data_IF_187693588152
#
_entry.id   IF_187693588152
#
_cell.length_a   1.000
_cell.length_b   1.000
_cell.length_c   1.000
_cell.angle_alpha   90.00
_cell.angle_beta   90.00
_cell.angle_gamma   90.00
#
_symmetry.space_group_name_H-M   'P 1'
#
loop_
_entity.id
_entity.type
_entity.pdbx_description
1 polymer ?
#
# COMPACT_ATOMS: atom_id res chain seq x y z
N UNK A 1 -11.42 14.29 -1.80
CA UNK A 1 -11.48 14.57 -3.56
C UNK A 1 -12.11 13.28 -3.78
N UNK A 2 -12.89 13.07 -5.06
CA UNK A 2 -13.73 12.29 -5.48
C UNK A 2 -13.14 10.96 -6.11
N UNK A 3 -13.75 9.83 -5.30
CA UNK A 3 -12.82 8.66 -5.77
C UNK A 3 -12.41 8.56 -7.16
N UNK A 4 -13.42 8.25 -7.69
CA UNK A 4 -13.35 8.35 -9.48
C UNK A 4 -12.42 9.25 -9.52
N UNK A 5 -11.77 10.25 -9.78
CA UNK A 5 -10.68 11.32 -9.73
C UNK A 5 -9.33 10.77 -9.20
N UNK A 6 -9.35 10.52 -8.46
CA UNK A 6 -8.08 9.12 -7.48
C UNK A 6 -7.72 8.18 -8.40
N UNK A 7 -8.64 8.03 -8.88
CA UNK A 7 -8.34 6.26 -9.65
C UNK A 7 -8.61 6.61 -11.01
N UNK A 8 -8.39 7.85 -11.73
CA UNK A 8 -8.48 8.22 -12.93
C UNK A 8 -7.11 8.57 -13.29
N UNK A 9 -6.46 8.43 -15.14
CA UNK A 9 -5.12 8.56 -15.99
C UNK A 9 -4.83 10.23 -15.38
N UNK A 10 -6.29 11.08 -15.52
CA UNK A 10 -5.85 12.62 -15.48
C UNK A 10 -5.55 12.89 -14.11
N UNK A 11 -5.34 12.21 -12.76
CA UNK A 11 -5.32 12.14 -11.70
C UNK A 11 -3.73 11.78 -11.75
N UNK A 12 -3.14 10.98 -12.01
CA UNK A 12 -1.76 10.44 -12.48
C UNK A 12 -1.01 11.08 -13.30
N UNK A 13 -1.50 12.22 -13.81
CA UNK A 13 -1.46 13.22 -15.09
C UNK A 13 -0.81 14.39 -14.39
N UNK A 14 -1.58 14.69 -13.08
CA UNK A 14 -1.66 15.99 -12.31
C UNK A 14 -2.29 15.87 -11.30
N UNK A 15 -1.16 15.37 -10.23
CA UNK A 15 -1.41 14.80 -8.61
C UNK A 15 -1.78 16.17 -7.80
N UNK A 16 -2.87 15.80 -7.25
CA UNK A 16 -3.17 16.87 -5.83
C UNK A 16 -2.69 16.05 -4.67
N UNK A 17 -1.88 16.97 -3.85
CA UNK A 17 -1.58 16.31 -2.31
C UNK A 17 -3.21 15.99 -1.94
N UNK A 18 -2.55 14.33 -1.71
CA UNK A 18 -3.62 13.37 -0.52
C UNK A 18 -2.96 13.44 0.57
N UNK A 19 -3.54 13.79 1.91
CA UNK A 19 -3.72 13.44 2.92
C UNK A 19 -4.88 13.24 3.93
N UNK A 20 -4.94 12.12 5.16
CA UNK A 20 -5.92 11.64 5.58
C UNK A 20 -6.14 12.55 6.58
N UNK A 21 -7.45 13.39 6.72
CA UNK A 21 -7.86 13.90 7.77
C UNK A 21 -7.42 13.57 8.67
N UNK A 22 -6.86 14.58 9.84
CA UNK A 22 -7.13 14.77 11.24
C UNK A 22 -6.12 13.86 11.98
N UNK A 23 -4.67 12.73 10.46
CA UNK A 23 -4.03 11.84 11.39
C UNK A 23 -2.52 12.67 11.87
N UNK A 24 -2.14 13.73 10.75
CA UNK A 24 -1.37 14.57 11.70
C UNK A 24 -1.68 15.68 12.74
N UNK A 25 -2.85 15.96 13.08
CA UNK A 25 -3.36 16.65 13.88
C UNK A 25 -3.67 15.96 15.10
N UNK A 26 -3.29 14.53 15.14
CA UNK A 26 -3.90 13.66 16.42
C UNK A 26 -2.42 12.98 16.91
N UNK A 27 -1.46 13.23 15.54
CA UNK A 27 -0.26 12.89 16.25
C UNK A 27 0.82 14.02 15.99
N UNK A 28 0.96 15.19 16.58
CA UNK A 28 1.50 16.08 16.46
C UNK A 28 2.53 16.09 17.27
N UNK A 29 3.01 15.42 17.91
CA UNK A 29 4.06 14.89 18.77
C UNK A 29 5.11 14.47 17.77
N UNK A 30 4.62 13.38 17.18
CA UNK A 30 5.64 12.70 16.28
C UNK A 30 5.81 13.71 15.15
N UNK A 31 4.90 14.69 14.52
CA UNK A 31 5.80 15.30 12.93
C UNK A 31 6.57 16.14 13.87
N UNK A 32 6.34 16.56 15.05
CA UNK A 32 6.94 18.01 15.41
C UNK A 32 8.53 17.31 15.47
N UNK A 33 9.12 16.17 16.36
CA UNK A 33 9.58 15.41 16.54
C UNK A 33 10.31 15.38 14.80
N UNK A 34 9.93 14.58 14.42
CA UNK A 34 10.35 14.63 12.68
C UNK A 34 10.71 15.63 12.07
N UNK A 35 10.44 16.79 12.40
CA UNK A 35 10.61 18.28 11.56
C UNK A 35 12.54 18.29 12.29
N UNK A 36 12.82 18.03 13.01
CA UNK A 36 14.16 18.05 13.10
C UNK A 36 15.06 17.06 12.65
N UNK A 37 14.73 16.06 12.03
CA UNK A 37 15.58 15.10 11.41
C UNK A 37 16.24 15.51 9.99
N UNK A 38 17.52 15.24 9.94
CA UNK A 38 18.33 15.17 8.85
C UNK A 38 18.13 13.87 7.67
N UNK A 39 18.28 12.92 8.26
CA UNK A 39 18.25 11.73 7.72
C UNK A 39 17.19 10.66 7.78
N UNK A 40 17.26 9.96 6.74
CA UNK A 40 15.71 9.19 6.52
C UNK A 40 15.69 7.51 7.34
N UNK A 41 16.63 7.11 7.78
CA UNK A 41 17.20 6.08 8.75
C UNK A 41 16.94 6.50 10.35
N UNK A 42 17.31 8.09 10.64
CA UNK A 42 16.64 8.35 12.05
C UNK A 42 15.40 8.44 12.17
N UNK A 43 14.59 9.18 11.04
CA UNK A 43 13.36 9.22 10.67
C UNK A 43 12.60 8.04 11.14
N UNK A 44 13.04 6.80 10.28
CA UNK A 44 12.80 5.38 10.60
C UNK A 44 12.26 4.89 11.88
N UNK A 45 13.94 5.13 12.81
CA UNK A 45 13.64 4.56 13.64
C UNK A 45 12.64 5.56 14.66
N UNK A 46 12.43 6.96 14.88
CA UNK A 46 11.76 7.69 15.18
C UNK A 46 10.17 7.30 15.12
N UNK A 47 9.94 6.83 13.91
CA UNK A 47 8.29 6.55 13.63
C UNK A 47 8.21 5.08 14.01
N UNK A 48 8.95 4.45 14.22
CA UNK A 48 8.72 2.52 14.50
C UNK A 48 9.01 2.60 15.86
N UNK A 49 9.48 3.26 16.46
CA UNK A 49 9.53 3.78 18.19
C UNK A 49 8.55 4.49 18.76
N UNK A 50 7.42 5.43 18.21
CA UNK A 50 6.17 6.01 18.06
C UNK A 50 5.13 5.00 18.14
N UNK A 51 5.49 4.15 16.80
CA UNK A 51 4.49 3.25 16.47
C UNK A 51 4.14 2.33 17.68
N UNK A 52 5.18 1.94 18.22
CA UNK A 52 5.18 0.93 19.14
C UNK A 52 5.24 1.28 20.60
N UNK A 53 4.94 2.50 20.85
CA UNK A 53 4.81 3.38 22.32
C UNK A 53 3.06 3.51 21.86
N UNK A 54 2.79 3.82 21.24
CA UNK A 54 1.13 4.56 20.49
C UNK A 54 0.27 3.31 20.84
N UNK A 55 0.23 2.03 19.83
CA UNK A 55 -0.20 0.96 19.75
C UNK A 55 0.16 0.17 20.47
N UNK A 56 1.07 -0.08 21.39
CA UNK A 56 1.88 -1.03 22.24
C UNK A 56 1.83 -2.43 21.07
N UNK A 57 2.95 -1.98 20.44
CA UNK A 57 3.56 -2.97 19.58
C UNK A 57 5.01 -3.87 19.78
N UNK A 58 5.37 -3.28 21.47
CA UNK A 58 5.96 -3.86 21.96
C UNK A 58 6.61 -5.61 21.90
N UNK A 59 7.17 -6.24 21.25
CA UNK A 59 7.36 -7.80 21.49
C UNK A 59 6.97 -7.90 23.22
N UNK A 60 6.33 -9.47 23.38
CA UNK A 60 6.32 -9.54 24.93
C UNK A 60 7.64 -9.74 25.38
N UNK A 61 8.23 -9.35 26.34
CA UNK A 61 9.06 -9.91 27.29
C UNK A 61 9.20 -11.24 28.11
N UNK A 62 10.11 -12.62 28.06
CA UNK A 62 10.33 -13.52 28.67
C UNK A 62 9.33 -13.29 30.37
N UNK A 63 9.77 -12.55 30.68
CA UNK A 63 8.84 -11.60 32.18
C UNK A 63 7.29 -11.58 31.86
N UNK A 64 6.66 -11.03 30.86
CA UNK A 64 5.48 -11.03 30.68
C UNK A 64 4.85 -12.25 30.70
N UNK A 65 3.54 -12.15 31.45
CA UNK A 65 2.70 -13.28 32.07
C UNK A 65 1.72 -13.88 31.50
N UNK A 66 0.95 -14.95 31.49
CA UNK A 66 -0.45 -14.84 31.03
C UNK A 66 -0.92 -14.29 29.58
N UNK A 67 -2.16 -13.92 29.43
CA UNK A 67 -3.15 -13.54 28.46
C UNK A 67 -2.28 -12.31 27.86
N UNK A 68 -1.51 -11.43 28.40
CA UNK A 68 -0.99 -10.67 28.15
C UNK A 68 0.56 -10.99 26.73
N UNK A 69 1.10 -12.25 27.08
CA UNK A 69 2.17 -12.70 26.48
C UNK A 69 1.46 -13.80 24.92
N UNK A 70 0.07 -13.77 25.06
CA UNK A 70 -1.18 -14.10 24.05
C UNK A 70 -1.76 -13.59 23.49
N UNK A 71 -1.96 -12.22 23.58
CA UNK A 71 -2.47 -11.20 22.93
C UNK A 71 -1.89 -10.95 21.36
N UNK A 72 -1.80 -12.08 20.68
CA UNK A 72 -2.06 -11.43 19.18
C UNK A 72 -2.45 -10.08 19.02
N UNK A 73 -1.39 -9.03 18.91
CA UNK A 73 -1.68 -7.70 18.77
C UNK A 73 -1.45 -7.93 16.73
N UNK A 74 -3.05 -7.13 16.09
CA UNK A 74 -2.60 -6.65 15.04
C UNK A 74 -1.48 -5.61 14.61
N UNK A 75 -0.60 -5.68 13.87
CA UNK A 75 0.22 -4.42 13.35
C UNK A 75 0.29 -3.97 11.94
N UNK A 76 0.56 -3.05 11.51
CA UNK A 76 1.09 -2.98 10.07
C UNK A 76 1.41 -3.59 9.41
N UNK A 77 3.36 -3.72 10.56
CA UNK A 77 4.36 -4.53 9.78
C UNK A 77 3.74 -5.90 9.24
N UNK A 78 3.37 -6.75 10.55
CA UNK A 78 2.54 -7.94 9.62
C UNK A 78 1.46 -8.08 8.73
N UNK A 79 0.65 -6.82 8.46
CA UNK A 79 0.01 -6.69 7.35
C UNK A 79 0.87 -6.69 6.29
N UNK A 80 1.71 -5.85 6.30
CA UNK A 80 2.58 -5.40 5.30
C UNK A 80 3.26 -6.73 4.64
N UNK A 81 4.03 -7.85 5.58
CA UNK A 81 4.77 -8.74 5.96
C UNK A 81 3.54 -9.61 4.91
N UNK A 82 2.59 -10.00 5.83
CA UNK A 82 1.64 -10.62 5.00
C UNK A 82 0.88 -10.40 3.39
N UNK A 83 1.02 -9.11 2.98
CA UNK A 83 0.75 -8.52 1.46
C UNK A 83 1.82 -9.12 0.66
N UNK A 84 3.13 -9.24 1.19
CA UNK A 84 4.20 -9.48 0.49
C UNK A 84 4.05 -10.88 0.11
N UNK A 85 3.83 -11.53 0.82
CA UNK A 85 4.06 -13.17 0.85
C UNK A 85 2.04 -13.39 -0.14
N UNK A 86 1.52 -13.07 -0.07
CA UNK A 86 0.17 -12.85 -0.55
C UNK A 86 -0.75 -11.56 -0.57
N UNK A 87 -0.50 -10.94 -1.81
CA UNK A 87 -1.96 -10.10 -1.66
C UNK A 87 -3.76 -10.09 -1.58
N UNK A 88 -3.41 -11.63 -1.64
CA UNK A 88 -4.92 -12.52 -1.29
C UNK A 88 -5.16 -12.70 -0.35
N UNK A 89 -3.69 -12.83 1.06
CA UNK A 89 -4.19 -12.79 2.27
C UNK A 89 -5.06 -12.58 3.09
N UNK A 90 -5.49 -12.85 3.95
CA UNK A 90 -6.37 -11.64 5.05
C UNK A 90 -6.04 -10.09 5.16
N UNK A 91 -4.88 -10.25 5.24
CA UNK A 91 -4.06 -9.20 5.44
C UNK A 91 -4.10 -8.16 4.19
N UNK A 92 -3.95 -8.38 3.11
CA UNK A 92 -4.48 -7.74 1.67
C UNK A 92 -5.99 -7.63 1.34
N UNK A 93 -6.65 -8.24 2.45
CA UNK A 93 -8.38 -8.06 2.60
C UNK A 93 -8.03 -6.75 3.58
N UNK A 94 -7.60 -6.76 4.88
CA UNK A 94 -7.85 -5.82 5.29
C UNK A 94 -6.87 -4.13 4.78
N UNK A 95 -6.02 -4.39 3.91
CA UNK A 95 -5.07 -3.14 3.12
C UNK A 95 -5.88 -2.86 2.07
N UNK A 96 -6.38 -3.42 1.40
CA UNK A 96 -7.86 -3.02 0.40
C UNK A 96 -8.87 -2.34 0.92
N UNK A 97 -9.31 -2.55 2.45
CA UNK A 97 -10.59 -2.34 2.99
C UNK A 97 -9.99 -1.06 3.62
N UNK A 98 -8.74 -0.70 4.01
CA UNK A 98 -8.32 0.39 4.30
C UNK A 98 -8.71 1.63 2.83
N UNK A 99 -7.79 0.96 2.14
CA UNK A 99 -7.81 1.88 0.45
C UNK A 99 -9.48 2.11 0.49
N UNK A 100 -10.00 1.49 0.50
CA UNK A 100 -11.74 1.82 0.01
C UNK A 100 -12.22 2.53 1.01
N UNK A 101 -12.08 2.59 2.30
CA UNK A 101 -12.57 3.34 3.29
C UNK A 101 -11.75 4.86 3.02
N UNK A 102 -10.58 5.36 3.01
CA UNK A 102 -10.20 6.71 2.80
C UNK A 102 -9.68 7.09 1.72
N UNK A 103 -10.20 6.02 0.35
CA UNK A 103 -9.77 6.88 -0.68
C UNK A 103 -11.18 6.39 -1.75
N UNK A 104 -12.20 5.84 -1.46
CA UNK A 104 -13.42 5.55 -1.84
C UNK A 104 -12.83 4.74 -3.16
N UNK A 105 -11.92 3.86 -3.02
CA UNK A 105 -11.33 3.26 -4.21
C UNK A 105 -11.90 1.87 -3.94
N UNK A 106 -12.98 0.90 -4.59
CA UNK A 106 -13.54 -0.15 -4.02
C UNK A 106 -12.56 -1.05 -5.17
N UNK A 107 -11.83 -2.50 -4.68
CA UNK A 107 -11.04 -3.51 -4.97
C UNK A 107 -11.80 -4.37 -6.05
N UNK A 108 -11.25 -4.53 -6.72
CA UNK A 108 -11.62 -5.20 -8.24
C UNK A 108 -11.39 -6.50 -8.07
N UNK A 109 -10.47 -6.72 -7.27
CA UNK A 109 -10.22 -8.43 -7.39
C UNK A 109 -9.79 -8.73 -5.51
N UNK A 110 -10.09 -10.04 -5.41
CA UNK A 110 -9.56 -10.64 -4.03
C UNK A 110 -9.99 -12.17 -3.96
N UNK A 111 -8.86 -13.08 -4.25
CA UNK A 111 -9.16 -14.53 -4.54
C UNK A 111 -9.82 -14.73 -5.76
N UNK A 112 -10.87 -13.43 -6.38
CA UNK A 112 -11.65 -13.70 -7.67
C UNK A 112 -12.22 -12.58 -7.63
N UNK A 113 -12.57 -12.42 -8.59
CA UNK A 113 -13.16 -10.63 -9.35
C UNK A 113 -14.28 -10.31 -8.87
N UNK A 114 -13.74 -9.45 -8.17
CA UNK A 114 -15.13 -8.44 -6.79
C UNK A 114 -16.06 -7.89 -8.31
N UNK A 115 -16.87 -8.44 -9.00
CA UNK A 115 -18.04 -8.08 -9.44
C UNK A 115 -18.72 -7.34 -8.90
N UNK A 116 -20.33 -8.12 -9.26
CA UNK A 116 -21.42 -7.96 -8.93
C UNK A 116 -21.33 -8.12 -7.20
N UNK A 117 -22.29 -7.56 -6.50
CA UNK A 117 -22.62 -7.46 -4.74
C UNK A 117 -23.99 -7.51 -4.94
N UNK A 118 -24.64 -8.33 -4.03
CA UNK A 118 -23.75 -10.05 -3.67
C UNK A 118 -23.06 -10.90 -4.26
N UNK A 119 -22.12 -11.58 -4.28
CA UNK A 119 -21.15 -12.63 -4.47
C UNK A 119 -20.47 -13.45 -3.67
N UNK A 120 -20.26 -15.13 -3.33
CA UNK A 120 -19.60 -15.43 -2.85
C UNK A 120 -18.36 -15.18 -2.90
N UNK A 121 -17.85 -14.16 -3.70
CA UNK A 121 -16.69 -13.68 -3.76
C UNK A 121 -16.20 -12.52 -3.03
N UNK A 122 -17.29 -11.73 -2.99
CA UNK A 122 -17.73 -10.31 -2.08
C UNK A 122 -17.99 -10.98 -0.71
N UNK A 123 -18.62 -11.81 -0.24
CA UNK A 123 -18.71 -12.87 1.12
C UNK A 123 -17.68 -12.91 1.45
N UNK A 124 -16.48 -13.51 0.56
CA UNK A 124 -15.20 -14.06 1.83
C UNK A 124 -14.04 -13.39 1.56
N UNK A 125 -14.58 -11.66 0.90
CA UNK A 125 -13.40 -10.61 0.81
C UNK A 125 -14.10 -9.80 2.35
N UNK A 126 -14.86 -9.76 2.70
CA UNK A 126 -15.37 -8.97 3.83
C UNK A 126 -15.13 -9.95 4.99
N UNK A 127 -15.43 -10.98 4.91
CA UNK A 127 -15.33 -12.00 6.23
C UNK A 127 -13.45 -11.68 6.32
N UNK A 128 -12.77 -11.83 5.48
CA UNK A 128 -11.23 -11.50 5.86
C UNK A 128 -11.37 -9.99 6.09
N UNK A 129 -11.49 -9.16 5.25
CA UNK A 129 -11.46 -7.37 5.49
C UNK A 129 -11.81 -7.49 6.85
N UNK A 130 -13.47 -7.60 7.53
CA UNK A 130 -13.69 -7.68 9.06
C UNK A 130 -13.25 -8.70 10.12
N UNK A 131 -12.50 -9.18 9.94
CA UNK A 131 -11.96 -10.25 10.85
C UNK A 131 -11.32 -9.57 11.92
N UNK A 132 -12.11 -9.87 13.22
CA UNK A 132 -11.41 -9.32 14.38
C UNK A 132 -10.26 -9.29 14.82
N UNK A 133 -9.47 -10.39 14.67
CA UNK A 133 -8.10 -10.58 14.73
C UNK A 133 -7.01 -9.59 13.99
N UNK A 134 -7.67 -8.53 13.23
CA UNK A 134 -7.09 -7.42 12.72
C UNK A 134 -7.61 -6.67 13.30
N UNK A 135 -9.03 -6.56 14.08
CA UNK A 135 -9.44 -5.27 14.33
C UNK A 135 -9.60 -5.09 15.93
N UNK A 136 -8.26 -5.24 16.80
CA UNK A 136 -8.04 -5.53 18.20
C UNK A 136 -6.83 -4.69 18.30
N UNK A 137 -6.33 -3.80 17.73
CA UNK A 137 -5.04 -3.06 17.69
C UNK A 137 -5.25 -1.95 16.95
N UNK A 138 -6.62 -1.10 16.74
CA UNK A 138 -6.54 0.30 16.25
C UNK A 138 -6.19 0.36 14.64
N UNK A 139 -5.63 -0.96 14.10
CA UNK A 139 -5.20 -1.07 12.69
C UNK A 139 -5.31 -0.26 11.56
N UNK A 140 -6.37 0.26 11.48
CA UNK A 140 -6.73 1.22 10.49
C UNK A 140 -5.99 2.54 10.64
N UNK A 141 -6.31 3.29 12.23
CA UNK A 141 -5.15 4.37 12.60
C UNK A 141 -3.65 3.90 12.16
N UNK A 142 -2.88 2.99 12.60
CA UNK A 142 -1.75 2.53 12.30
C UNK A 142 -1.86 2.84 10.34
N UNK A 143 -2.22 2.19 10.19
CA UNK A 143 -2.29 2.58 7.94
C UNK A 143 -2.18 3.90 7.92
N UNK A 144 -3.11 4.73 8.58
CA UNK A 144 -3.44 6.60 8.71
C UNK A 144 -2.32 6.54 8.56
N UNK A 145 -2.10 6.61 9.87
CA UNK A 145 -0.28 7.20 10.43
C UNK A 145 1.15 6.29 9.71
N UNK A 146 1.13 5.07 8.83
CA UNK A 146 2.23 4.91 7.70
C UNK A 146 2.20 5.48 6.52
N UNK A 147 0.50 6.26 6.21
CA UNK A 147 0.26 6.96 4.93
C UNK A 147 0.83 8.40 5.23
N UNK A 148 0.90 8.99 6.50
CA UNK A 148 0.76 10.03 6.41
C UNK A 148 1.72 10.13 6.22
N UNK A 149 3.22 9.31 7.18
CA UNK A 149 4.56 9.23 7.87
C UNK A 149 5.33 9.21 6.23
N UNK A 150 4.65 8.42 4.87
CA UNK A 150 5.15 8.09 3.55
C UNK A 150 4.71 9.54 3.17
N UNK A 151 4.13 10.16 3.41
CA UNK A 151 3.99 11.54 2.39
C UNK A 151 4.38 12.35 3.26
N UNK A 152 4.72 12.48 4.45
CA UNK A 152 6.18 13.38 5.13
C UNK A 152 7.34 13.32 4.45
N UNK A 153 7.55 11.59 4.49
CA UNK A 153 9.03 11.63 4.15
C UNK A 153 9.59 11.79 2.81
N UNK A 154 8.89 11.80 1.64
CA UNK A 154 8.63 11.91 0.58
C UNK A 154 8.82 13.62 0.39
N UNK A 155 8.11 14.29 0.78
CA UNK A 155 8.18 15.44 1.23
C UNK A 155 9.56 16.38 1.79
N UNK A 156 9.82 15.46 2.95
CA UNK A 156 11.11 15.94 3.28
C UNK A 156 12.27 15.67 2.71
N UNK A 157 12.48 14.29 2.25
CA UNK A 157 13.85 14.15 1.98
C UNK A 157 14.00 13.50 0.21
N UNK A 158 12.77 14.00 -0.42
CA UNK A 158 12.33 13.54 -1.98
C UNK A 158 12.88 12.14 -2.62
N UNK A 159 12.62 10.92 -1.46
CA UNK A 159 12.61 9.46 -1.68
C UNK A 159 11.12 9.22 -1.57
N UNK A 160 11.50 7.98 -2.54
CA UNK A 160 11.79 7.70 -3.51
C UNK A 160 11.50 8.32 -4.92
N UNK A 161 10.80 9.49 -4.62
CA UNK A 161 10.85 10.57 -5.64
C UNK A 161 9.93 11.83 -5.12
N UNK A 162 10.00 13.08 -5.63
CA UNK A 162 8.73 14.08 -5.09
C UNK A 162 7.71 13.88 -5.53
N UNK A 163 7.94 13.63 -7.08
CA UNK A 163 6.13 14.01 -7.92
C UNK A 163 6.02 12.29 -8.42
N UNK A 164 6.31 11.90 -9.33
CA UNK A 164 6.52 10.92 -10.33
C UNK A 164 7.64 9.48 -9.52
N UNK A 165 7.35 8.29 -9.93
CA UNK A 165 8.48 7.33 -10.00
C UNK A 165 7.90 6.44 -11.31
N UNK A 166 9.01 5.90 -11.96
CA UNK A 166 8.91 4.62 -12.46
C UNK A 166 8.99 3.15 -12.06
N UNK A 167 7.72 2.61 -12.15
CA UNK A 167 7.81 2.08 -11.77
C UNK A 167 7.51 0.27 -12.59
N UNK A 168 7.50 -0.62 -12.28
CA UNK A 168 6.99 -2.13 -13.22
C UNK A 168 6.72 -2.95 -12.11
N UNK A 169 5.86 -3.58 -13.27
CA UNK A 169 5.15 -5.00 -12.49
C UNK A 169 4.71 -5.90 -13.52
N UNK A 170 5.18 -7.28 -13.24
CA UNK A 170 4.98 -8.29 -13.78
C UNK A 170 3.32 -8.41 -14.20
N UNK A 171 2.53 -8.89 -14.88
CA UNK A 171 1.20 -9.74 -14.74
C UNK A 171 0.88 -10.86 -15.99
N UNK A 172 0.39 -11.51 -15.07
CA UNK A 172 0.45 -13.11 -15.86
C UNK A 172 -0.85 -12.87 -16.84
N UNK A 173 -1.37 -13.97 -17.71
CA UNK A 173 -2.15 -14.15 -18.88
C UNK A 173 -3.05 -12.69 -19.06
N UNK A 174 -3.24 -12.36 -19.69
CA UNK A 174 -4.48 -11.75 -20.63
C UNK A 174 -5.61 -11.23 -19.51
N UNK A 175 -5.80 -10.65 -18.51
CA UNK A 175 -7.22 -10.65 -18.54
C UNK A 175 -8.03 -9.34 -19.28
N UNK A 176 -9.06 -9.70 -19.88
CA UNK A 176 -9.94 -9.01 -20.72
C UNK A 176 -10.51 -7.51 -20.08
N UNK A 177 -10.87 -7.76 -18.81
CA UNK A 177 -11.21 -7.26 -17.73
C UNK A 177 -10.05 -5.73 -17.51
N UNK A 178 -8.76 -6.35 -17.28
CA UNK A 178 -7.51 -5.60 -17.21
C UNK A 178 -7.15 -3.97 -17.91
N UNK A 179 -7.50 -4.49 -19.19
CA UNK A 179 -7.32 -3.51 -20.60
C UNK A 179 -8.53 -2.76 -20.45
N UNK A 180 -8.51 -0.86 -20.36
CA UNK A 180 -9.43 -0.47 -20.07
C UNK A 180 -9.67 0.17 -21.67
N UNK A 181 -8.07 0.75 -21.79
CA UNK A 181 -7.84 0.78 -23.19
C UNK A 181 -6.94 1.08 -23.90
N UNK A 182 -7.04 1.03 -25.65
CA UNK A 182 -5.51 0.03 -26.35
C UNK A 182 -5.48 -1.14 -26.36
N UNK A 183 -4.07 -2.00 -26.44
CA UNK A 183 -4.02 -3.53 -26.01
C UNK A 183 -2.52 -3.26 -25.49
N UNK A 184 -2.31 -4.47 -24.76
CA UNK A 184 -0.58 -4.80 -24.50
C UNK A 184 -0.15 -4.82 -25.40
N UNK A 185 -0.43 -5.21 -26.43
CA UNK A 185 0.44 -5.40 -27.50
C UNK A 185 0.94 -4.42 -28.35
N UNK A 186 0.22 -2.58 -28.48
CA UNK A 186 0.45 -1.69 -28.96
C UNK A 186 1.42 -1.33 -28.14
N UNK A 187 2.16 -1.54 -27.19
CA UNK A 187 2.91 -1.21 -25.88
C UNK A 187 2.08 -0.22 -24.91
N UNK A 188 1.72 1.29 -25.76
CA UNK A 188 0.91 2.19 -24.52
C UNK A 188 -0.54 1.76 -24.71
N UNK A 189 -0.81 1.16 -23.71
CA UNK A 189 -2.57 1.09 -22.87
C UNK A 189 -2.82 1.61 -21.78
N UNK A 190 -3.89 1.48 -21.75
CA UNK A 190 -4.87 2.23 -20.00
C UNK A 190 -5.24 0.85 -19.29
N UNK A 191 -4.65 0.41 -18.23
CA UNK A 191 -4.76 -0.85 -17.14
C UNK A 191 -5.83 -0.64 -16.01
N UNK A 192 -6.39 -0.91 -15.40
CA UNK A 192 -7.32 -1.01 -14.60
C UNK A 192 -6.76 -1.62 -13.60
N UNK A 193 -5.72 -1.59 -12.74
CA UNK A 193 -5.12 -1.96 -11.37
C UNK A 193 -6.29 -2.01 -10.00
N UNK A 194 -6.01 -3.29 -9.38
CA UNK A 194 -6.88 -3.28 -8.21
C UNK A 194 -6.83 -1.86 -6.86
N UNK A 195 -7.40 -1.67 -6.25
CA UNK A 195 -7.45 -0.62 -5.69
C UNK A 195 -6.08 -0.14 -4.58
N UNK A 196 -5.37 -1.08 -4.07
CA UNK A 196 -4.28 -1.33 -4.03
C UNK A 196 -3.19 -2.17 -4.41
N UNK A 197 -2.27 -2.16 -4.94
CA UNK A 197 -1.16 -2.86 -5.73
C UNK A 197 0.39 -2.61 -5.59
N UNK A 198 1.22 -3.81 -5.29
CA UNK A 198 2.54 -3.71 -5.73
C UNK A 198 3.27 -3.55 -7.16
N UNK A 199 3.92 -2.72 -7.24
CA UNK A 199 5.30 -2.36 -8.14
C UNK A 199 6.48 -2.98 -7.38
N UNK A 200 7.62 -3.12 -8.70
CA UNK A 200 8.93 -2.73 -8.46
C UNK A 200 9.86 -1.87 -8.65
N UNK A 201 11.08 -1.93 -8.40
CA UNK A 201 11.58 -0.94 -9.04
C UNK A 201 12.63 -0.89 -9.70
N UNK A 202 12.41 -2.41 -10.33
CA UNK A 202 13.45 -3.19 -11.28
C UNK A 202 12.76 -3.85 -12.00
N UNK A 203 12.86 -3.82 -13.27
CA UNK A 203 12.05 -4.37 -14.33
C UNK A 203 12.60 -5.72 -14.50
N UNK A 204 13.90 -6.17 -14.70
CA UNK A 204 14.24 -7.35 -14.13
C UNK A 204 13.95 -8.60 -13.18
N UNK A 205 13.49 -7.88 -12.02
CA UNK A 205 12.66 -8.81 -10.83
C UNK A 205 11.16 -8.81 -11.72
N UNK A 206 10.35 -7.57 -12.41
CA UNK A 206 9.35 -8.23 -12.94
C UNK A 206 8.72 -8.54 -13.67
N UNK A 207 10.03 -9.29 -14.09
CA UNK A 207 9.94 -10.42 -15.14
C UNK A 207 10.04 -11.76 -14.53
N UNK A 208 9.85 -11.99 -13.47
CA UNK A 208 9.69 -13.20 -12.58
C UNK A 208 8.21 -13.15 -12.30
N UNK A 209 7.38 -12.18 -12.50
CA UNK A 209 6.19 -12.41 -12.56
C UNK A 209 4.66 -12.22 -13.22
N UNK A 210 5.62 -12.34 -14.68
CA UNK A 210 4.60 -12.76 -15.74
C UNK A 210 4.65 -12.86 -17.17
N UNK A 211 3.91 -13.07 -18.05
CA UNK A 211 4.20 -12.77 -19.45
C UNK A 211 4.32 -11.72 -19.95
N UNK A 212 4.06 -10.56 -19.55
CA UNK A 212 3.69 -8.93 -19.73
C UNK A 212 4.28 -8.35 -18.63
N UNK A 213 5.46 -6.88 -18.88
CA UNK A 213 6.11 -6.18 -17.83
C UNK A 213 5.10 -5.33 -18.39
N UNK A 214 4.36 -4.31 -17.54
CA UNK A 214 3.93 -3.03 -17.25
C UNK A 214 5.22 -2.13 -16.73
N UNK A 215 5.44 -1.07 -17.32
CA UNK A 215 5.58 0.39 -17.10
C UNK A 215 5.11 1.30 -17.03
N UNK A 216 5.02 1.90 -15.54
CA UNK A 216 4.29 3.02 -15.31
C UNK A 216 4.91 4.01 -14.27
N UNK A 217 4.30 5.48 -14.73
CA UNK A 217 4.80 6.36 -13.89
C UNK A 217 3.57 6.67 -12.79
N UNK A 218 4.31 6.30 -12.04
CA UNK A 218 3.42 5.91 -10.20
C UNK A 218 3.51 7.64 -9.61
N UNK A 219 2.25 8.30 -9.48
CA UNK A 219 2.24 9.42 -8.22
C UNK A 219 2.45 9.21 -6.73
N UNK A 220 3.84 9.87 -6.77
CA UNK A 220 4.29 9.69 -5.26
C UNK A 220 3.45 10.28 -3.97
N UNK A 221 2.15 10.59 -4.51
CA UNK A 221 1.28 10.99 -3.88
C UNK A 221 0.72 9.41 -3.54
N UNK A 222 0.48 8.84 -3.74
CA UNK A 222 -0.37 7.41 -4.00
C UNK A 222 0.63 6.37 -3.40
N UNK A 223 1.36 6.37 -2.84
CA UNK A 223 2.49 5.67 -1.95
C UNK A 223 2.00 5.17 -0.79
N UNK A 224 1.44 3.90 -0.50
CA UNK A 224 1.72 3.92 0.88
C UNK A 224 3.27 3.37 1.39
N UNK A 225 3.57 2.63 0.74
CA UNK A 225 5.38 2.47 1.36
C UNK A 225 5.99 2.31 0.01
N UNK A 226 7.38 2.38 0.39
CA UNK A 226 8.57 1.64 -0.36
C UNK A 226 9.72 1.44 0.45
N UNK A 227 11.20 0.38 -0.19
CA UNK A 227 12.13 0.23 0.51
C UNK A 227 12.94 1.38 1.16
N UNK A 228 13.16 1.32 1.96
CA UNK A 228 14.12 2.26 3.14
C UNK A 228 12.91 3.23 3.78
N UNK A 229 11.46 3.14 3.41
CA UNK A 229 10.83 4.11 4.57
C UNK A 229 10.93 3.64 6.00
N UNK A 230 10.74 2.02 6.09
CA UNK A 230 10.69 1.91 7.74
C UNK A 230 12.06 1.44 8.07
N UNK A 231 12.81 1.32 9.16
CA UNK A 231 13.91 0.97 10.03
C UNK A 231 13.43 -0.89 9.84
N UNK A 232 14.61 -1.78 9.09
CA UNK A 232 14.35 -3.34 8.63
C UNK A 232 12.73 -3.19 8.06
N UNK A 233 12.72 -3.42 6.86
CA UNK A 233 12.16 -3.60 5.77
C UNK A 233 11.31 -4.79 5.58
N UNK A 234 9.64 -4.71 5.70
CA UNK A 234 8.88 -6.21 5.97
C UNK A 234 9.48 -6.39 4.76
N UNK A 235 9.75 -5.64 3.41
CA UNK A 235 9.89 -6.03 2.23
C UNK A 235 11.10 -5.79 1.36
N UNK A 236 12.18 -6.37 2.16
CA UNK A 236 13.42 -5.91 1.68
C UNK A 236 14.20 -6.30 0.75
N UNK A 237 13.47 -7.62 0.34
CA UNK A 237 14.08 -8.38 -0.70
C UNK A 237 14.02 -7.73 -1.87
N UNK A 238 12.83 -7.56 -2.53
CA UNK A 238 11.96 -7.25 -3.65
C UNK A 238 12.54 -5.56 -4.37
N UNK A 239 12.50 -4.87 -3.77
CA UNK A 239 12.17 -3.67 -3.95
C UNK A 239 10.64 -3.33 -3.85
N UNK A 240 10.01 -3.71 -3.42
CA UNK A 240 8.55 -3.61 -3.68
C UNK A 240 7.99 -2.44 -3.16
N UNK A 241 6.93 -1.68 -4.02
CA UNK A 241 6.62 -0.14 -3.87
C UNK A 241 5.08 -0.62 -3.60
N UNK A 242 4.13 -0.04 -2.56
CA UNK A 242 2.67 -0.59 -2.45
C UNK A 242 2.25 0.90 -3.09
N UNK A 243 1.13 1.08 -4.00
CA UNK A 243 0.62 1.87 -4.39
C UNK A 243 -0.81 2.19 -4.26
N UNK A 244 -1.64 3.04 -4.52
CA UNK A 244 -3.15 3.17 -4.59
C UNK A 244 -3.34 2.58 -6.04
N UNK A 245 -4.64 1.94 -6.36
CA UNK A 245 -4.24 1.44 -7.84
C UNK A 245 -5.35 2.49 -8.17
N UNK A 246 -6.27 2.15 -9.31
CA UNK A 246 -7.53 2.81 -10.71
C UNK A 246 -6.47 2.43 -11.94
N UNK A 247 -7.12 3.33 -12.61
CA UNK A 247 -6.48 3.52 -14.05
C UNK A 247 -4.78 3.68 -14.12
N UNK A 248 -4.21 2.95 -15.20
CA UNK A 248 -2.92 3.75 -15.33
C UNK A 248 -2.88 3.74 -16.76
N UNK A 249 -2.06 4.62 -16.89
CA UNK A 249 -1.74 4.68 -18.35
C UNK A 249 0.11 3.93 -18.39
N UNK A 250 0.29 2.54 -19.25
CA UNK A 250 1.52 2.25 -19.06
C UNK A 250 1.74 1.52 -20.09
N UNK A 251 3.14 1.52 -20.25
CA UNK A 251 3.78 0.88 -21.70
C UNK A 251 3.98 -0.13 -21.34
N UNK A 252 3.59 -1.35 -21.98
CA UNK A 252 3.82 -3.01 -21.75
C UNK A 252 4.66 -3.48 -22.43
N UNK A 253 5.57 -4.14 -22.53
CA UNK A 253 6.48 -4.77 -22.97
C UNK A 253 6.05 -6.50 -22.82
N UNK A 254 6.29 -7.17 -23.89
CA UNK A 254 6.55 -8.96 -23.79
C UNK A 254 8.06 -9.34 -22.83
N UNK A 255 7.60 -9.80 -21.58
CA UNK A 255 9.07 -10.21 -20.79
C UNK A 255 10.04 -11.24 -21.64
#
# INVERSE_FOLDING_TARGET
>A
MPAGLIASVEFNAHPQVLNIAGVREMHRGLFHLLAGVSEMADAAGIFRHYMEITFGLVPPTPEMQGAERRRFRASYLKLLEGWGFDANSPQGAVLKGWVESRFGLVPTYHQAPLERFPSPAWVGYLEQKFSSRFHNNSIQAQIDLLYEYCQWAIRRFGHPARDFITLWRGVNHYDPQMVVAGSLRSGECVVRLNNLVSFTTSRERADEFGDWILEAQVPAVKLLYYPGLLARAPLSGEGEVLALGGNYRVVASYA
#
